data_IF_470872607375
#
_entry.id   IF_470872607375
#
_cell.length_a   1.000
_cell.length_b   1.000
_cell.length_c   1.000
_cell.angle_alpha   90.00
_cell.angle_beta   90.00
_cell.angle_gamma   90.00
#
_symmetry.space_group_name_H-M   'P 1'
#
loop_
_entity.id
_entity.type
_entity.pdbx_description
1 polymer ?
#
# COMPACT_ATOMS: atom_id res chain seq x y z
N UNK A 1 -10.27 38.56 -65.22
CA UNK A 1 -10.47 37.35 -65.24
C UNK A 1 -9.24 36.56 -63.90
N UNK A 2 -8.30 36.85 -64.01
CA UNK A 2 -7.35 36.25 -62.82
C UNK A 2 -7.53 37.15 -61.53
N UNK A 3 -7.96 38.24 -61.45
CA UNK A 3 -8.50 39.04 -59.80
C UNK A 3 -9.73 38.22 -59.79
N UNK A 4 -10.79 38.09 -60.46
CA UNK A 4 -11.74 38.13 -59.91
C UNK A 4 -11.83 36.60 -59.38
N UNK A 5 -11.26 35.64 -60.24
CA UNK A 5 -11.18 34.36 -59.42
C UNK A 5 -9.94 34.31 -58.23
N UNK A 6 -9.05 35.40 -58.26
CA UNK A 6 -8.41 35.15 -56.62
C UNK A 6 -9.48 35.73 -55.78
N UNK A 7 -9.87 36.80 -55.79
CA UNK A 7 -10.88 36.82 -54.72
C UNK A 7 -11.97 35.30 -54.15
N UNK A 8 -12.67 34.97 -55.77
CA UNK A 8 -13.48 34.46 -54.92
C UNK A 8 -12.91 33.08 -54.09
N UNK A 9 -11.61 32.71 -54.65
CA UNK A 9 -10.65 31.60 -53.83
C UNK A 9 -9.79 31.82 -52.43
N UNK A 10 -9.40 33.04 -52.69
CA UNK A 10 -8.59 33.32 -51.52
C UNK A 10 -9.68 33.79 -49.88
N UNK A 11 -9.43 33.16 -48.99
CA UNK A 11 -10.03 33.57 -47.62
C UNK A 11 -8.84 33.73 -46.98
N UNK A 12 -9.13 35.01 -46.55
CA UNK A 12 -7.87 35.20 -45.38
C UNK A 12 -8.18 35.09 -44.13
N UNK A 13 -8.09 34.70 -42.95
CA UNK A 13 -8.48 34.66 -41.85
C UNK A 13 -6.78 35.41 -40.62
N UNK A 14 -7.65 35.93 -40.11
CA UNK A 14 -6.28 36.98 -39.16
C UNK A 14 -6.88 36.93 -37.72
N UNK A 15 -6.04 36.23 -36.75
CA UNK A 15 -5.99 36.23 -35.42
C UNK A 15 -5.22 37.29 -34.74
N UNK A 16 -5.76 37.90 -34.03
CA UNK A 16 -5.13 39.36 -33.27
C UNK A 16 -5.83 39.09 -31.79
N UNK A 17 -4.48 39.26 -31.44
CA UNK A 17 -4.40 39.79 -29.80
C UNK A 17 -5.32 40.67 -28.95
N UNK A 18 -6.42 40.97 -28.63
CA UNK A 18 -7.15 42.42 -28.37
C UNK A 18 -6.37 42.72 -27.07
N UNK A 19 -5.27 42.26 -26.39
CA UNK A 19 -4.45 42.92 -25.51
C UNK A 19 -3.32 43.90 -25.92
N UNK A 20 -3.69 44.94 -25.37
CA UNK A 20 -2.13 46.11 -25.64
C UNK A 20 -2.34 47.07 -27.05
N UNK A 21 -1.73 48.30 -26.99
CA UNK A 21 -2.05 49.14 -28.25
C UNK A 21 -1.74 48.93 -29.51
N UNK A 22 -1.00 47.79 -29.50
CA UNK A 22 -0.42 47.24 -31.32
C UNK A 22 -1.59 47.43 -31.79
N UNK A 23 -2.57 46.35 -31.37
CA UNK A 23 -3.36 46.14 -32.42
C UNK A 23 -4.20 47.71 -32.67
N UNK A 24 -4.68 48.07 -31.81
CA UNK A 24 -5.56 49.39 -32.03
C UNK A 24 -4.91 50.21 -32.86
N UNK A 25 -3.78 50.49 -32.81
CA UNK A 25 -2.43 51.60 -33.39
C UNK A 25 -2.54 51.09 -34.94
N UNK A 26 -2.43 49.30 -34.83
CA UNK A 26 -2.52 49.02 -36.34
C UNK A 26 -3.87 49.17 -37.29
N UNK A 27 -5.22 48.90 -36.92
CA UNK A 27 -6.62 49.04 -37.21
C UNK A 27 -6.80 50.27 -37.35
N UNK A 28 -6.09 51.47 -37.25
CA UNK A 28 -6.65 52.66 -37.03
C UNK A 28 -5.96 53.30 -38.32
N UNK A 29 -4.68 52.77 -38.25
CA UNK A 29 -3.23 52.93 -39.91
C UNK A 29 -3.93 51.88 -41.37
N UNK A 30 -4.63 50.46 -40.78
CA UNK A 30 -5.28 49.75 -41.82
C UNK A 30 -6.74 49.47 -41.96
N UNK A 31 -7.16 50.56 -42.25
CA UNK A 31 -9.21 50.70 -42.15
C UNK A 31 -9.56 49.78 -42.59
N UNK A 32 -9.31 48.95 -44.04
CA UNK A 32 -9.65 47.60 -44.34
C UNK A 32 -9.54 46.31 -43.99
N UNK A 33 -9.08 46.33 -42.69
CA UNK A 33 -8.90 45.24 -41.76
C UNK A 33 -10.26 45.40 -40.93
N UNK A 34 -10.69 46.50 -40.88
CA UNK A 34 -12.31 46.71 -40.03
C UNK A 34 -13.36 46.33 -41.01
N UNK A 35 -13.20 47.04 -41.99
CA UNK A 35 -14.18 47.36 -42.83
C UNK A 35 -14.33 45.98 -43.72
N UNK A 36 -13.36 45.50 -44.43
CA UNK A 36 -12.83 44.50 -45.50
C UNK A 36 -13.13 43.22 -44.57
N UNK A 37 -13.14 43.17 -43.25
CA UNK A 37 -13.39 41.52 -42.70
C UNK A 37 -14.49 41.55 -41.98
N UNK A 38 -15.07 40.24 -41.70
CA UNK A 38 -16.14 39.99 -40.85
C UNK A 38 -15.38 39.52 -39.07
N UNK A 39 -15.92 40.26 -38.34
CA UNK A 39 -15.49 40.41 -37.03
C UNK A 39 -15.70 39.50 -35.93
N UNK A 40 -14.69 37.95 -35.49
CA UNK A 40 -15.17 37.27 -34.51
C UNK A 40 -14.47 37.70 -33.40
N UNK A 41 -15.54 37.16 -32.02
CA UNK A 41 -14.68 37.50 -30.70
C UNK A 41 -14.52 36.63 -29.66
N UNK A 42 -13.47 36.08 -29.69
CA UNK A 42 -13.51 34.87 -28.58
C UNK A 42 -13.76 35.79 -26.99
N UNK A 43 -14.59 35.18 -26.55
CA UNK A 43 -14.71 35.40 -25.03
C UNK A 43 -13.86 34.58 -24.21
N UNK A 44 -13.83 35.20 -22.87
CA UNK A 44 -13.76 33.23 -22.07
C UNK A 44 -14.39 32.52 -22.29
N UNK A 45 -14.47 31.44 -21.68
CA UNK A 45 -15.06 29.91 -21.74
C UNK A 45 -16.29 30.40 -20.45
N UNK A 46 -17.46 29.65 -20.69
CA UNK A 46 -18.14 30.44 -19.51
C UNK A 46 -18.00 29.16 -18.72
N UNK A 47 -18.88 29.15 -17.73
CA UNK A 47 -18.80 27.96 -16.64
C UNK A 47 -19.08 26.41 -17.20
N UNK A 48 -20.10 26.76 -17.89
CA UNK A 48 -21.16 25.38 -18.54
C UNK A 48 -19.73 25.09 -19.80
N UNK A 49 -18.94 25.48 -20.67
CA UNK A 49 -18.04 25.59 -20.95
C UNK A 49 -16.79 24.56 -20.78
N UNK A 50 -16.45 25.23 -19.11
CA UNK A 50 -15.38 24.74 -18.30
C UNK A 50 -15.94 23.35 -17.81
N UNK A 51 -16.82 22.91 -17.21
CA UNK A 51 -17.67 21.86 -17.08
C UNK A 51 -17.57 20.84 -18.18
N UNK A 52 -18.00 21.40 -19.15
CA UNK A 52 -18.17 20.50 -20.87
C UNK A 52 -16.60 19.92 -21.02
N UNK A 53 -15.37 20.48 -20.64
CA UNK A 53 -14.25 20.38 -20.80
C UNK A 53 -13.52 19.47 -19.92
N UNK A 54 -14.24 19.69 -18.47
CA UNK A 54 -13.92 18.93 -17.83
C UNK A 54 -14.23 17.32 -17.68
N UNK A 55 -15.39 17.52 -18.04
CA UNK A 55 -16.02 16.25 -17.93
C UNK A 55 -15.58 15.74 -19.38
N UNK A 56 -15.65 16.12 -20.36
CA UNK A 56 -14.80 15.29 -21.32
C UNK A 56 -13.34 14.80 -20.99
N UNK A 57 -12.67 15.46 -20.45
CA UNK A 57 -10.97 14.99 -19.80
C UNK A 57 -11.41 14.04 -18.97
N UNK A 58 -12.49 13.76 -17.60
CA UNK A 58 -12.43 13.30 -16.37
C UNK A 58 -13.61 12.04 -16.91
N UNK A 59 -14.26 11.90 -17.90
CA UNK A 59 -15.36 10.64 -17.66
C UNK A 59 -15.07 9.69 -17.67
N UNK A 60 -13.86 9.57 -18.80
CA UNK A 60 -12.94 8.40 -19.18
C UNK A 60 -12.23 8.10 -18.28
N UNK A 61 -11.31 8.37 -17.20
CA UNK A 61 -10.80 8.39 -16.36
C UNK A 61 -10.83 7.89 -15.10
N UNK A 62 -10.15 6.47 -14.77
CA UNK A 62 -10.77 5.89 -13.72
C UNK A 62 -10.48 6.90 -12.49
N UNK A 63 -11.27 7.04 -11.62
CA UNK A 63 -11.42 7.12 -10.11
C UNK A 63 -12.05 6.41 -9.19
N UNK A 64 -11.40 6.32 -7.91
CA UNK A 64 -12.04 5.77 -6.73
C UNK A 64 -13.35 6.45 -6.38
N UNK A 65 -14.48 5.97 -6.94
CA UNK A 65 -15.53 7.18 -6.20
C UNK A 65 -16.93 6.53 -6.66
N UNK A 66 -17.57 7.13 -5.95
CA UNK A 66 -19.18 7.54 -6.59
C UNK A 66 -19.28 8.66 -7.80
N UNK A 67 -20.77 8.31 -8.53
CA UNK A 67 -20.56 8.99 -9.71
C UNK A 67 -21.05 10.31 -9.53
N UNK A 68 -21.78 10.36 -8.41
CA UNK A 68 -22.13 11.83 -7.38
C UNK A 68 -20.85 12.82 -7.56
N UNK A 69 -20.16 11.82 -6.90
CA UNK A 69 -18.60 12.42 -6.29
C UNK A 69 -17.98 12.59 -7.49
N UNK A 70 -17.73 12.07 -8.81
CA UNK A 70 -17.51 12.37 -9.54
C UNK A 70 -17.75 13.47 -10.24
N UNK A 71 -19.18 13.77 -10.82
CA UNK A 71 -19.97 15.00 -10.92
C UNK A 71 -19.53 15.93 -10.22
N UNK A 72 -19.04 15.41 -9.09
CA UNK A 72 -18.96 17.18 -7.88
C UNK A 72 -17.21 17.23 -8.09
N UNK A 73 -16.62 16.79 -8.83
CA UNK A 73 -15.26 16.77 -9.39
C UNK A 73 -15.06 17.46 -9.94
N UNK A 74 -16.05 17.39 -11.59
CA UNK A 74 -15.88 17.87 -12.73
C UNK A 74 -16.19 19.51 -12.88
N UNK A 75 -17.41 19.85 -11.63
CA UNK A 75 -17.78 21.36 -11.36
C UNK A 75 -16.46 21.80 -11.16
N UNK A 76 -16.31 21.46 -9.68
CA UNK A 76 -15.14 21.71 -8.81
C UNK A 76 -13.99 22.30 -9.77
N UNK A 77 -13.54 21.53 -10.58
CA UNK A 77 -12.52 21.91 -11.53
C UNK A 77 -12.30 23.45 -12.01
N UNK A 78 -14.15 23.21 -12.83
CA UNK A 78 -14.40 24.53 -13.49
C UNK A 78 -14.39 25.85 -12.49
N UNK A 79 -15.34 25.87 -11.07
CA UNK A 79 -14.94 26.58 -10.34
C UNK A 79 -13.58 27.23 -9.88
N UNK A 80 -12.84 25.78 -9.80
CA UNK A 80 -11.20 26.72 -9.55
C UNK A 80 -10.74 27.14 -10.14
N UNK A 81 -10.88 27.22 -11.83
CA UNK A 81 -10.62 27.56 -12.62
C UNK A 81 -11.17 29.33 -12.91
N UNK A 82 -12.18 29.46 -13.01
CA UNK A 82 -12.98 30.75 -12.30
C UNK A 82 -12.50 31.75 -11.42
N UNK A 83 -12.72 30.80 -10.35
CA UNK A 83 -11.95 31.35 -9.12
C UNK A 83 -9.99 31.93 -9.44
N UNK A 84 -9.46 31.08 -10.18
CA UNK A 84 -8.21 31.61 -10.40
C UNK A 84 -8.12 32.94 -11.19
N UNK A 85 -9.38 33.31 -12.27
CA UNK A 85 -10.02 33.98 -12.73
C UNK A 85 -10.05 35.41 -11.97
N UNK A 86 -11.36 35.97 -10.68
CA UNK A 86 -11.07 36.87 -10.25
C UNK A 86 -10.08 37.05 -10.01
N UNK A 87 -9.29 35.83 -8.92
CA UNK A 87 -8.06 36.55 -8.29
C UNK A 87 -7.44 37.33 -9.14
N UNK A 88 -6.50 36.36 -10.41
CA UNK A 88 -5.87 37.28 -11.30
C UNK A 88 -7.01 39.07 -10.99
N UNK A 89 -7.95 39.60 -11.43
CA UNK A 89 -8.22 40.59 -11.25
C UNK A 89 -7.97 41.31 -10.31
N UNK A 90 -8.26 40.60 -9.09
CA UNK A 90 -7.99 41.10 -7.65
C UNK A 90 -6.47 41.48 -7.63
N UNK A 91 -5.79 40.65 -7.88
CA UNK A 91 -4.25 40.73 -7.65
C UNK A 91 -3.83 42.24 -8.47
N UNK A 92 -4.24 42.23 -9.60
CA UNK A 92 -4.24 43.53 -10.24
C UNK A 92 -4.96 44.92 -9.77
N UNK A 93 -5.68 44.74 -9.50
CA UNK A 93 -6.14 46.44 -8.73
C UNK A 93 -5.24 46.19 -7.51
N UNK A 94 -5.12 45.44 -6.57
CA UNK A 94 -4.12 45.67 -5.29
C UNK A 94 -2.75 45.73 -6.08
N UNK A 95 -2.03 45.35 -6.61
CA UNK A 95 -0.44 45.37 -6.98
C UNK A 95 -0.33 45.99 -7.90
N UNK A 96 -1.17 46.40 -9.39
CA UNK A 96 -1.17 47.03 -10.46
C UNK A 96 -0.09 45.90 -11.08
N UNK A 97 0.06 44.36 -11.00
CA UNK A 97 0.53 43.13 -11.66
C UNK A 97 -0.24 42.39 -12.49
N UNK A 98 -0.17 42.62 -13.76
CA UNK A 98 -1.16 41.94 -14.53
C UNK A 98 -0.41 40.06 -14.72
N UNK A 99 -1.69 39.83 -14.30
CA UNK A 99 -1.39 38.28 -14.31
C UNK A 99 -2.26 37.28 -15.29
N UNK A 100 -2.25 36.67 -16.32
CA UNK A 100 -3.00 36.07 -16.87
C UNK A 100 -2.77 34.67 -16.68
N UNK A 101 -4.33 34.39 -17.03
CA UNK A 101 -4.99 32.36 -16.82
C UNK A 101 -5.56 32.51 -18.60
N UNK A 102 -5.08 31.16 -18.76
CA UNK A 102 -5.75 30.99 -20.14
C UNK A 102 -6.28 29.43 -20.30
N UNK A 103 -7.23 29.23 -21.05
CA UNK A 103 -7.43 28.05 -21.36
C UNK A 103 -6.53 26.43 -21.47
N UNK A 104 -5.62 27.07 -21.85
CA UNK A 104 -4.11 26.06 -22.33
C UNK A 104 -4.22 25.47 -20.12
N UNK A 105 -3.68 26.87 -19.66
CA UNK A 105 -3.44 26.44 -18.25
C UNK A 105 -4.14 25.33 -17.69
N UNK A 106 -5.62 25.59 -18.05
CA UNK A 106 -6.38 24.91 -17.49
C UNK A 106 -6.74 23.11 -18.11
N UNK A 107 -6.38 23.63 -19.26
CA UNK A 107 -5.96 21.58 -19.84
C UNK A 107 -4.47 21.54 -19.49
N UNK A 108 -3.84 21.99 -19.06
CA UNK A 108 -2.64 21.93 -18.22
C UNK A 108 -2.89 21.02 -17.03
N UNK A 109 -3.56 22.16 -15.86
CA UNK A 109 -4.30 21.62 -14.67
C UNK A 109 -4.84 20.40 -14.87
N UNK A 110 -6.01 20.09 -15.60
CA UNK A 110 -6.81 18.55 -15.67
C UNK A 110 -5.87 17.54 -16.42
N UNK A 111 -4.68 17.83 -17.05
CA UNK A 111 -3.44 16.57 -17.47
C UNK A 111 -2.67 16.65 -15.95
N UNK A 112 -2.68 17.57 -15.29
CA UNK A 112 -1.76 17.51 -14.15
C UNK A 112 -2.27 16.37 -12.93
N UNK A 113 -3.68 17.09 -12.95
CA UNK A 113 -4.42 16.02 -11.95
C UNK A 113 -4.85 14.62 -12.04
N UNK A 114 -4.63 14.19 -13.58
CA UNK A 114 -4.90 12.70 -13.68
C UNK A 114 -3.11 12.27 -13.66
N UNK A 115 -2.29 12.96 -13.92
CA UNK A 115 -0.69 12.34 -13.18
C UNK A 115 -0.72 11.96 -11.46
N UNK A 116 -0.88 13.08 -11.13
CA UNK A 116 -0.69 13.35 -9.91
C UNK A 116 -1.67 12.38 -8.63
N UNK A 117 -3.08 12.06 -9.60
CA UNK A 117 -3.78 11.01 -9.04
C UNK A 117 -3.33 9.61 -8.82
N UNK A 118 -3.16 9.16 -10.00
CA UNK A 118 -2.11 8.13 -11.14
C UNK A 118 -1.15 7.38 -9.80
N UNK A 119 -0.35 8.42 -9.62
CA UNK A 119 0.99 8.41 -8.50
C UNK A 119 0.54 8.41 -7.00
N UNK A 120 -0.32 8.73 -6.64
CA UNK A 120 -0.89 9.09 -5.16
C UNK A 120 -1.63 7.54 -4.97
N UNK A 121 -2.16 6.85 -6.29
CA UNK A 121 -3.55 5.61 -6.24
C UNK A 121 -2.68 4.32 -6.18
N UNK A 122 -1.73 4.73 -6.86
CA UNK A 122 -0.50 3.68 -6.89
C UNK A 122 0.20 3.62 -5.61
N UNK A 123 0.89 4.80 -4.85
CA UNK A 123 1.57 4.82 -3.82
C UNK A 123 0.00 3.95 -2.62
N UNK A 124 -0.56 4.04 -2.25
CA UNK A 124 -1.40 3.75 -1.39
C UNK A 124 -1.96 2.29 -1.91
N UNK A 125 -1.98 1.99 -3.20
CA UNK A 125 -2.47 0.66 -3.56
C UNK A 125 -1.20 -0.08 -2.82
N UNK A 126 -0.20 0.12 -3.04
CA UNK A 126 1.01 -0.60 -2.75
C UNK A 126 1.02 -0.76 -1.42
N UNK A 127 1.10 0.38 -0.47
CA UNK A 127 0.60 0.65 1.00
C UNK A 127 -0.22 -0.58 1.70
N UNK A 128 -1.25 -0.59 0.81
CA UNK A 128 -2.65 -1.38 1.13
C UNK A 128 -2.50 -2.91 0.86
N UNK A 129 -1.40 -3.07 -0.20
CA UNK A 129 -1.07 -4.37 -0.60
C UNK A 129 -0.09 -5.18 0.60
N UNK A 130 0.96 -4.30 1.01
CA UNK A 130 1.58 -4.36 2.06
C UNK A 130 1.09 -4.85 3.48
N UNK A 131 0.05 -4.10 4.09
CA UNK A 131 -0.71 -4.39 4.96
C UNK A 131 -1.58 -5.05 5.30
N UNK A 132 -2.51 -5.61 3.67
CA UNK A 132 -3.25 -6.74 3.63
C UNK A 132 -2.16 -7.97 3.70
N UNK A 133 -0.47 -8.25 3.64
CA UNK A 133 0.32 -9.14 3.19
C UNK A 133 0.70 -9.88 4.85
N UNK A 134 1.07 -8.14 5.48
CA UNK A 134 1.09 -8.03 6.38
C UNK A 134 0.53 -9.50 7.36
N UNK A 135 -1.49 -8.58 7.65
CA UNK A 135 -2.19 -9.07 8.65
C UNK A 135 -2.69 -10.67 7.71
N UNK A 136 -2.60 -11.34 6.38
CA UNK A 136 -2.47 -12.47 5.98
C UNK A 136 -1.08 -13.16 7.28
N UNK A 137 0.09 -12.86 7.47
CA UNK A 137 0.70 -13.45 8.09
C UNK A 137 0.33 -13.51 9.52
N UNK A 138 -0.04 -12.64 9.95
CA UNK A 138 -0.41 -12.81 11.43
C UNK A 138 -2.05 -13.58 11.39
N UNK A 139 -2.33 -13.81 10.25
CA UNK A 139 -3.45 -14.64 10.57
C UNK A 139 -3.28 -16.22 10.71
N UNK A 140 -1.76 -16.42 9.62
CA UNK A 140 -1.10 -17.63 9.48
C UNK A 140 -0.59 -18.14 10.55
N UNK A 141 0.02 -17.22 11.25
CA UNK A 141 1.10 -17.26 12.73
C UNK A 141 -0.52 -18.00 14.09
N UNK A 142 -1.18 -17.01 13.98
CA UNK A 142 -2.18 -17.11 15.25
C UNK A 142 -3.39 -18.49 14.65
N UNK A 143 -3.01 -19.05 13.83
CA UNK A 143 -3.31 -20.69 13.16
C UNK A 143 -2.46 -21.45 13.63
N UNK A 144 -1.19 -21.82 13.38
CA UNK A 144 -0.13 -21.97 13.55
C UNK A 144 -0.06 -22.28 15.19
N UNK A 145 -0.41 -21.35 15.75
CA UNK A 145 -0.20 -21.11 17.50
C UNK A 145 -1.39 -22.06 17.76
N UNK A 146 -2.35 -22.62 17.23
CA UNK A 146 -3.53 -22.92 17.86
C UNK A 146 -3.40 -24.19 17.32
N UNK A 147 -2.91 -24.48 16.15
CA UNK A 147 -2.39 -25.98 15.95
C UNK A 147 -1.19 -26.42 17.20
N UNK A 148 0.11 -25.59 17.42
CA UNK A 148 0.63 -26.43 18.56
C UNK A 148 0.33 -25.88 19.93
N UNK A 149 -0.60 -25.44 20.30
CA UNK A 149 -1.38 -25.74 21.83
C UNK A 149 -2.40 -26.88 21.54
N UNK A 150 -2.55 -27.35 20.57
CA UNK A 150 -3.86 -28.83 20.59
C UNK A 150 -2.25 -29.90 20.63
N UNK A 151 -1.51 -29.94 20.20
CA UNK A 151 -0.31 -31.06 19.99
C UNK A 151 0.17 -30.96 21.36
N UNK A 152 0.27 -29.47 21.79
CA UNK A 152 0.76 -29.59 23.62
C UNK A 152 -0.13 -30.64 24.26
N UNK A 153 -1.15 -29.81 24.39
CA UNK A 153 -1.87 -30.57 25.13
C UNK A 153 -2.06 -32.07 25.39
N UNK A 154 -2.08 -32.59 23.80
CA UNK A 154 -2.16 -34.23 24.00
C UNK A 154 -0.98 -34.63 24.27
N UNK A 155 0.05 -34.04 23.81
CA UNK A 155 1.86 -34.35 24.70
C UNK A 155 1.84 -34.19 26.09
N UNK A 156 1.56 -33.30 26.73
CA UNK A 156 1.08 -32.84 28.19
C UNK A 156 0.48 -34.66 28.71
N UNK A 157 -0.79 -35.02 28.05
CA UNK A 157 -1.43 -36.30 28.35
C UNK A 157 -0.57 -37.20 28.62
N UNK A 158 0.23 -37.89 27.02
CA UNK A 158 1.25 -38.64 26.90
C UNK A 158 2.32 -38.53 28.24
N UNK A 159 2.81 -37.39 28.27
CA UNK A 159 3.85 -37.72 29.25
C UNK A 159 3.77 -37.97 30.44
N UNK A 160 2.44 -36.98 31.02
CA UNK A 160 1.67 -38.27 32.52
C UNK A 160 1.94 -39.30 32.68
N UNK A 161 0.94 -40.04 31.16
CA UNK A 161 1.05 -41.77 31.42
C UNK A 161 1.86 -42.71 31.68
N UNK A 162 3.63 -41.66 30.17
CA UNK A 162 4.84 -42.04 30.18
C UNK A 162 5.69 -42.04 31.98
N UNK A 163 5.33 -40.49 32.61
CA UNK A 163 6.10 -40.70 34.25
C UNK A 163 4.85 -41.60 35.10
N UNK A 164 3.93 -41.74 34.94
CA UNK A 164 3.20 -42.97 35.69
C UNK A 164 3.61 -44.43 35.58
N UNK A 165 3.69 -44.63 34.29
CA UNK A 165 4.37 -46.07 33.74
C UNK A 165 6.12 -45.89 34.45
N UNK A 166 6.58 -45.27 34.30
CA UNK A 166 7.99 -45.30 34.75
C UNK A 166 8.05 -45.08 35.95
N UNK A 167 7.56 -44.45 36.77
CA UNK A 167 7.36 -44.20 38.32
C UNK A 167 7.39 -46.12 38.94
N UNK A 168 6.11 -46.97 38.37
CA UNK A 168 5.86 -47.91 38.72
C UNK A 168 6.83 -49.08 38.19
N UNK A 169 7.67 -48.67 37.38
CA UNK A 169 8.74 -49.29 36.59
C UNK A 169 9.79 -49.09 37.62
N UNK A 170 10.02 -48.02 38.02
CA UNK A 170 11.34 -47.66 39.17
C UNK A 170 11.23 -47.85 40.70
N UNK A 171 9.64 -47.73 40.86
CA UNK A 171 9.35 -48.57 42.12
C UNK A 171 9.36 -50.08 42.50
N UNK A 172 8.98 -50.99 41.07
CA UNK A 172 9.81 -52.43 41.24
C UNK A 172 11.06 -52.76 40.87
N UNK A 173 12.04 -51.67 40.43
CA UNK A 173 13.50 -51.57 40.36
C UNK A 173 14.38 -51.55 41.79
N UNK A 174 13.11 -50.28 42.54
CA UNK A 174 14.13 -50.30 43.71
C UNK A 174 13.42 -50.90 44.60
N UNK A 175 12.25 -52.06 44.38
CA UNK A 175 11.86 -53.25 45.71
C UNK A 175 13.00 -54.67 44.93
N UNK A 176 13.21 -54.43 43.84
CA UNK A 176 14.49 -55.65 43.23
C UNK A 176 15.92 -55.33 43.67
N UNK A 177 16.12 -54.15 43.67
CA UNK A 177 17.72 -53.64 43.79
C UNK A 177 17.18 -54.00 45.61
N UNK A 178 16.58 -53.41 46.66
CA UNK A 178 16.46 -53.79 48.24
C UNK A 178 16.76 -55.50 48.32
N UNK A 179 15.84 -56.25 47.30
CA UNK A 179 16.29 -57.67 47.32
C UNK A 179 17.57 -57.79 47.11
N UNK A 180 17.84 -57.28 45.72
CA UNK A 180 19.10 -58.06 46.09
C UNK A 180 20.63 -57.17 46.55
N UNK A 181 20.31 -56.45 47.45
CA UNK A 181 21.48 -55.78 48.40
C UNK A 181 21.08 -56.96 49.31
N UNK A 182 19.79 -57.37 49.99
CA UNK A 182 19.97 -58.01 50.85
C UNK A 182 20.37 -59.93 50.53
N UNK A 183 20.50 -60.00 49.57
CA UNK A 183 20.73 -61.11 49.01
C UNK A 183 22.82 -61.30 48.86
N UNK A 184 22.98 -60.05 48.73
CA UNK A 184 24.60 -59.53 48.33
C UNK A 184 24.92 -59.21 49.99
N UNK A 185 24.30 -59.35 50.72
CA UNK A 185 24.25 -58.96 51.97
C UNK A 185 24.54 -60.38 52.85
N UNK A 186 23.60 -61.59 52.78
CA UNK A 186 23.43 -62.66 53.26
C UNK A 186 24.39 -63.49 52.54
N UNK A 187 25.19 -63.20 51.42
CA UNK A 187 25.59 -63.75 50.14
C UNK A 187 27.47 -63.89 51.06
N UNK A 188 27.58 -62.49 51.24
CA UNK A 188 28.75 -61.71 51.86
C UNK A 188 28.98 -62.56 53.50
N UNK A 189 28.31 -62.67 54.10
CA UNK A 189 28.11 -63.55 55.55
C UNK A 189 28.46 -64.98 55.24
N UNK A 190 27.59 -65.67 54.09
CA UNK A 190 27.93 -67.11 53.16
C UNK A 190 29.85 -67.38 53.29
N UNK A 191 30.01 -65.77 52.57
CA UNK A 191 31.54 -66.05 51.84
C UNK A 191 32.48 -65.83 52.99
N UNK A 192 32.36 -64.85 54.16
CA UNK A 192 32.80 -64.23 55.27
C UNK A 192 33.19 -66.20 56.29
N UNK A 193 31.91 -67.05 56.36
CA UNK A 193 31.77 -67.95 56.76
C UNK A 193 32.58 -69.30 55.93
N UNK A 194 32.38 -69.30 54.69
CA UNK A 194 33.34 -70.21 53.79
C UNK A 194 34.96 -69.67 53.85
N UNK A 195 35.28 -68.94 54.19
CA UNK A 195 36.73 -68.36 53.87
C UNK A 195 37.15 -68.81 55.54
N UNK A 196 36.54 -68.63 56.66
CA UNK A 196 36.86 -69.26 57.93
C UNK A 196 36.95 -70.44 57.78
N UNK A 197 35.98 -71.45 57.86
CA UNK A 197 35.79 -72.56 57.37
C UNK A 197 37.17 -73.00 56.46
N UNK A 198 37.74 -72.33 55.65
CA UNK A 198 38.68 -72.89 54.53
C UNK A 198 40.09 -72.70 55.26
N UNK A 199 39.88 -71.42 56.41
CA UNK A 199 41.09 -71.06 56.88
C UNK A 199 41.23 -72.48 58.25
N UNK A 200 40.12 -72.78 58.57
CA UNK A 200 40.35 -74.10 59.35
C UNK A 200 41.09 -75.16 59.27
N UNK A 201 40.60 -75.62 57.89
CA UNK A 201 40.61 -76.88 56.92
C UNK A 201 41.98 -76.76 56.50
N UNK A 202 43.09 -75.57 56.26
CA UNK A 202 43.75 -75.27 56.15
C UNK A 202 45.01 -75.40 57.55
N UNK A 203 44.61 -75.11 58.60
CA UNK A 203 45.08 -75.49 59.62
C UNK A 203 45.34 -76.71 60.28
N UNK A 204 44.44 -77.48 59.96
CA UNK A 204 44.17 -79.02 60.39
C UNK A 204 45.31 -80.09 59.16
N UNK A 205 45.42 -79.53 57.90
CA UNK A 205 46.61 -79.96 56.80
C UNK A 205 47.94 -79.60 56.98
N UNK A 206 47.58 -78.54 58.12
CA UNK A 206 49.34 -78.39 58.66
C UNK A 206 49.63 -78.87 59.88
N UNK A 207 49.32 -79.43 60.40
CA UNK A 207 48.80 -80.81 61.73
C UNK A 207 49.54 -81.86 61.20
N UNK A 208 49.20 -82.48 60.29
CA UNK A 208 49.74 -83.79 60.00
C UNK A 208 50.70 -83.90 59.16
#
# INVERSE_FOLDING_TARGET
FFISRARSNLHVVLCFSPVGEKFRNRALKFPGLISGCTMDWYSRWPIDALVAVSNHFLSNYYTVSTSEIKSGLIRIMATIQETVTEMCVAYFERFRRQTFVTPKTFLSFLGSYKVLYKDKHDGIAVLAERMRTGLTKLIEAAESVDILRKELEVKEQEIAVANAAAEKVLAVVEKASAIANKIKEEALIVKERAEVLVKKIGKDQKNA
#
